data_IF_697793797912
#
_entry.id   IF_697793797912
#
_cell.length_a   1.000
_cell.length_b   1.000
_cell.length_c   1.000
_cell.angle_alpha   90.00
_cell.angle_beta   90.00
_cell.angle_gamma   90.00
#
_symmetry.space_group_name_H-M   'P 1'
#
loop_
_entity.id
_entity.type
_entity.pdbx_description
1 polymer ?
#
# COMPACT_ATOMS: atom_id res chain seq x y z
N UNK A 1 1.88 35.00 12.75
CA UNK A 1 1.38 34.01 11.30
C UNK A 1 2.56 32.86 11.19
N UNK A 2 2.66 31.98 11.86
CA UNK A 2 3.76 30.88 11.79
C UNK A 2 3.68 29.71 12.56
N UNK A 3 2.85 29.40 12.29
CA UNK A 3 1.80 27.81 12.73
C UNK A 3 1.77 26.47 12.11
N UNK A 4 1.63 27.63 10.35
CA UNK A 4 1.00 26.25 9.49
C UNK A 4 2.24 25.38 8.94
N UNK A 5 3.43 26.06 8.54
CA UNK A 5 4.64 25.44 8.17
C UNK A 5 5.11 24.14 9.37
N UNK A 6 4.81 23.87 10.30
CA UNK A 6 5.19 22.59 11.41
C UNK A 6 4.27 21.46 11.57
N UNK A 7 3.10 21.63 11.32
CA UNK A 7 2.03 20.81 11.24
C UNK A 7 1.85 20.21 9.12
N UNK A 8 2.10 20.91 8.33
CA UNK A 8 2.19 20.34 7.35
C UNK A 8 3.61 19.80 6.66
N UNK A 9 4.26 19.69 7.75
CA UNK A 9 5.54 18.95 7.18
C UNK A 9 5.14 17.43 8.53
N UNK A 10 4.88 17.98 9.60
CA UNK A 10 4.58 16.45 10.44
C UNK A 10 3.41 15.21 9.49
N UNK A 11 2.55 16.45 9.26
CA UNK A 11 1.09 15.61 8.09
C UNK A 11 2.06 14.86 6.74
N UNK A 12 3.05 15.57 6.25
CA UNK A 12 3.39 15.05 4.83
C UNK A 12 4.84 13.78 5.08
N UNK A 13 5.46 13.70 6.16
CA UNK A 13 6.36 12.60 6.91
C UNK A 13 5.23 11.42 7.29
N UNK A 14 4.69 11.84 7.88
CA UNK A 14 3.29 10.62 8.28
C UNK A 14 2.50 9.65 7.24
N UNK A 15 1.73 10.57 6.61
CA UNK A 15 1.24 9.96 5.07
C UNK A 15 2.11 9.00 4.31
N UNK A 16 3.58 9.51 4.15
CA UNK A 16 4.35 8.82 3.60
C UNK A 16 5.16 7.33 4.40
N UNK A 17 5.36 7.71 5.41
CA UNK A 17 5.28 6.28 6.43
C UNK A 17 4.26 5.66 6.25
N UNK A 18 3.26 6.07 6.75
CA UNK A 18 2.11 4.97 6.02
C UNK A 18 1.53 4.31 4.99
N UNK A 19 1.82 5.20 3.76
CA UNK A 19 2.16 4.75 2.18
C UNK A 19 3.33 3.03 2.51
N UNK A 20 4.54 3.20 3.30
CA UNK A 20 5.42 2.77 2.83
C UNK A 20 4.91 1.83 4.06
N UNK A 21 4.42 1.61 4.92
CA UNK A 21 3.89 0.70 5.63
C UNK A 21 2.76 -0.45 5.26
N UNK A 22 1.55 0.17 4.48
CA UNK A 22 0.73 -0.60 3.80
C UNK A 22 1.76 -1.26 2.63
N UNK A 23 2.39 -0.75 1.97
CA UNK A 23 3.12 -0.86 0.70
C UNK A 23 3.78 -2.40 1.29
N UNK A 24 4.17 -2.18 2.80
CA UNK A 24 5.22 -3.28 3.36
C UNK A 24 4.01 -4.27 3.60
N UNK A 25 3.15 -4.32 4.30
CA UNK A 25 2.42 -5.25 4.37
C UNK A 25 1.91 -5.95 2.93
N UNK A 26 1.26 -4.98 2.63
CA UNK A 26 0.78 -5.77 1.09
C UNK A 26 2.04 -6.88 0.05
N UNK A 27 3.11 -6.35 0.46
CA UNK A 27 4.49 -6.84 -0.30
C UNK A 27 4.77 -8.32 0.96
N UNK A 28 4.44 -8.10 2.21
CA UNK A 28 5.23 -9.18 3.02
C UNK A 28 4.60 -10.83 2.47
N UNK A 29 5.67 -11.81 2.89
CA UNK A 29 5.07 -12.91 2.51
C UNK A 29 4.02 -13.53 3.59
N UNK A 30 3.30 -14.45 2.59
CA UNK A 30 1.59 -14.86 3.02
C UNK A 30 1.61 -15.02 4.43
N UNK A 31 2.98 -16.06 5.39
CA UNK A 31 2.88 -16.14 6.97
C UNK A 31 2.85 -14.81 7.40
N UNK A 32 3.48 -13.59 6.84
CA UNK A 32 3.30 -12.43 8.19
C UNK A 32 2.06 -11.59 7.53
N UNK A 33 1.53 -11.98 6.57
CA UNK A 33 -0.03 -11.33 6.19
C UNK A 33 -1.12 -12.08 6.72
N UNK A 34 -1.04 -13.46 6.72
CA UNK A 34 -2.25 -13.94 7.42
C UNK A 34 -1.92 -14.40 9.43
N UNK A 35 -0.66 -13.58 9.78
CA UNK A 35 -0.51 -13.49 11.34
C UNK A 35 -0.98 -12.18 11.73
N UNK A 36 -1.19 -11.35 10.91
CA UNK A 36 -1.34 -9.74 10.34
C UNK A 36 -3.07 -9.65 10.84
N UNK A 37 -3.68 -10.42 9.89
CA UNK A 37 -5.25 -10.72 9.56
C UNK A 37 -5.72 -11.41 10.48
N UNK A 38 -5.08 -12.69 11.42
CA UNK A 38 -5.56 -12.91 12.45
C UNK A 38 -5.99 -12.03 13.94
N UNK A 39 -4.41 -11.54 13.82
CA UNK A 39 -4.50 -10.71 15.28
C UNK A 39 -5.58 -9.75 15.49
N UNK A 40 -6.29 -8.62 13.95
CA UNK A 40 -7.35 -8.25 13.94
C UNK A 40 -8.40 -8.73 13.40
N UNK A 41 -8.35 -10.02 13.40
CA UNK A 41 -9.54 -10.83 13.00
C UNK A 41 -10.44 -10.71 11.65
N UNK A 42 -9.74 -10.80 10.68
CA UNK A 42 -10.45 -9.97 9.58
C UNK A 42 -9.72 -11.11 8.26
N UNK A 43 -10.65 -10.90 7.45
CA UNK A 43 -10.36 -12.06 5.93
C UNK A 43 -9.49 -11.22 5.03
N UNK A 44 -8.39 -11.48 4.38
CA UNK A 44 -7.37 -11.26 3.12
C UNK A 44 -8.53 -10.03 2.36
N UNK A 45 -9.31 -9.51 1.69
CA UNK A 45 -10.22 -8.70 1.47
C UNK A 45 -9.40 -7.05 2.44
N UNK A 46 -9.38 -7.23 3.67
CA UNK A 46 -8.73 -6.34 4.80
C UNK A 46 -7.60 -5.58 3.98
N UNK A 47 -6.49 -6.49 3.10
CA UNK A 47 -5.26 -5.91 2.95
C UNK A 47 -5.74 -4.87 1.49
N UNK A 48 -6.46 -5.55 0.43
CA UNK A 48 -7.34 -4.25 -0.69
C UNK A 48 -7.96 -3.46 0.14
N UNK A 49 -8.43 -3.51 1.06
CA UNK A 49 -9.22 -2.16 1.61
C UNK A 49 -8.35 -0.81 2.28
N UNK A 50 -7.38 -1.38 2.59
CA UNK A 50 -6.28 -0.58 3.29
C UNK A 50 -5.57 0.05 2.38
N UNK A 51 -5.27 -0.55 0.93
CA UNK A 51 -4.35 -0.26 -0.03
C UNK A 51 -5.25 0.67 -1.08
N UNK A 52 -6.80 0.56 -0.70
CA UNK A 52 -7.89 1.48 -1.31
C UNK A 52 -8.30 2.74 -0.56
N UNK A 53 -8.05 2.93 0.69
CA UNK A 53 -8.02 3.79 1.53
C UNK A 53 -6.16 4.64 1.31
N UNK A 54 -5.61 3.64 0.92
CA UNK A 54 -4.57 4.77 0.42
C UNK A 54 -4.40 5.44 -0.79
N UNK A 55 -5.20 4.50 -1.61
CA UNK A 55 -5.39 5.18 -3.13
C UNK A 55 -6.31 6.67 -2.74
N UNK A 56 -7.07 6.60 -2.27
CA UNK A 56 -8.00 7.95 -2.16
C UNK A 56 -7.32 8.74 -1.19
N UNK A 57 -6.40 9.10 -0.06
CA UNK A 57 -5.70 9.32 0.04
C UNK A 57 -4.56 10.34 -0.46
N UNK A 58 -3.58 9.45 -1.19
CA UNK A 58 -2.94 9.86 -2.22
C UNK A 58 -3.79 10.38 -3.50
N UNK A 59 -4.78 10.06 -3.77
CA UNK A 59 -5.39 11.27 -4.80
C UNK A 59 -5.60 12.45 -4.00
N UNK A 60 -6.24 12.31 -2.90
CA UNK A 60 -5.88 13.61 -2.33
C UNK A 60 -4.99 14.51 -2.63
N UNK A 61 -3.62 14.13 -1.83
CA UNK A 61 -2.69 14.59 -1.63
C UNK A 61 -2.16 15.56 -3.18
N UNK A 62 -1.98 14.34 -4.31
CA UNK A 62 -1.81 14.98 -5.58
C UNK A 62 -2.90 16.24 -5.73
N UNK A 63 -3.88 16.27 -5.56
CA UNK A 63 -5.09 17.32 -5.63
C UNK A 63 -4.66 18.83 -5.25
N UNK A 64 -4.26 18.01 -3.50
CA UNK A 64 -3.53 19.53 -3.16
C UNK A 64 -2.04 19.77 -3.49
N UNK A 65 -1.35 19.60 -4.31
CA UNK A 65 0.14 19.52 -4.41
C UNK A 65 1.00 18.72 -3.82
N UNK A 66 0.87 17.81 -3.05
CA UNK A 66 1.46 17.36 -1.54
C UNK A 66 2.16 15.80 -1.81
N UNK A 67 1.91 15.66 -2.97
CA UNK A 67 2.33 14.46 -4.11
C UNK A 67 2.38 14.86 -5.51
N UNK A 68 3.25 14.04 -6.27
CA UNK A 68 3.30 14.12 -7.59
C UNK A 68 3.15 13.13 -8.48
N UNK A 69 2.67 13.65 -9.73
CA UNK A 69 1.98 12.74 -10.49
C UNK A 69 2.62 11.25 -10.71
N UNK A 70 3.76 11.48 -10.66
CA UNK A 70 4.51 10.47 -10.22
C UNK A 70 5.00 9.40 -9.49
N UNK A 71 4.92 9.83 -8.18
CA UNK A 71 4.53 9.12 -7.00
C UNK A 71 3.33 8.46 -7.10
N UNK A 72 2.45 9.35 -7.41
CA UNK A 72 0.81 8.91 -7.65
C UNK A 72 0.84 7.71 -8.66
N UNK A 73 1.47 7.64 -9.98
CA UNK A 73 1.43 6.98 -10.79
C UNK A 73 1.95 5.80 -10.17
N UNK A 74 3.35 5.58 -9.60
CA UNK A 74 3.55 3.89 -9.05
C UNK A 74 2.57 3.24 -8.20
N UNK A 75 1.81 4.52 -7.23
CA UNK A 75 0.40 3.66 -6.32
C UNK A 75 -0.54 3.23 -7.76
N UNK A 76 -0.82 3.84 -8.39
CA UNK A 76 -2.05 3.19 -9.70
C UNK A 76 -1.38 2.01 -10.52
N UNK A 77 -0.07 1.68 -10.67
CA UNK A 77 0.42 0.59 -10.60
C UNK A 77 -0.23 -0.12 -10.03
N UNK A 78 0.55 -0.09 -8.54
CA UNK A 78 -0.22 -1.64 -7.83
C UNK A 78 -1.55 -1.76 -7.76
N UNK A 79 -2.66 -0.83 -7.95
CA UNK A 79 -4.37 -0.64 -8.16
C UNK A 79 -4.19 -1.95 -9.45
N UNK A 80 -3.45 -1.65 -10.63
CA UNK A 80 -3.76 -2.92 -11.18
C UNK A 80 -3.81 -4.28 -10.90
N UNK A 81 -3.03 -4.15 -10.19
CA UNK A 81 -2.79 -6.01 -9.40
C UNK A 81 -3.85 -6.00 -8.26
N UNK A 82 -4.34 -5.20 -7.74
CA UNK A 82 -5.06 -4.77 -6.77
C UNK A 82 -6.71 -5.71 -7.25
N UNK A 83 -6.80 -4.85 -8.86
CA UNK A 83 -8.02 -5.39 -9.77
C UNK A 83 -7.91 -6.79 -9.95
N UNK A 84 -6.77 -6.72 -10.77
CA UNK A 84 -6.64 -8.52 -11.32
C UNK A 84 -7.03 -9.30 -9.90
N UNK A 85 -6.36 -9.23 -8.79
CA UNK A 85 -7.29 -9.63 -7.20
C UNK A 85 -8.42 -9.90 -7.03
N UNK A 86 -9.06 -8.41 -7.29
CA UNK A 86 -10.58 -8.92 -7.11
C UNK A 86 -11.63 -9.27 -7.96
N UNK A 87 -10.99 -9.66 -9.27
CA UNK A 87 -11.43 -10.02 -10.90
C UNK A 87 -11.26 -11.67 -10.69
N UNK A 88 -10.51 -12.28 -9.84
CA UNK A 88 -10.31 -13.36 -9.85
C UNK A 88 -11.76 -14.49 -8.89
N UNK A 89 -12.69 -13.80 -8.80
CA UNK A 89 -13.54 -14.41 -8.55
C UNK A 89 -12.94 -15.10 -6.49
N UNK A 90 -14.38 -15.71 -6.11
CA UNK A 90 -14.79 -15.63 -4.67
C UNK A 90 -13.40 -17.10 -3.96
N UNK A 91 -13.14 -17.42 -4.67
CA UNK A 91 -11.80 -18.32 -4.05
C UNK A 91 -10.63 -17.60 -3.83
N UNK A 92 -9.95 -16.60 -4.30
CA UNK A 92 -8.99 -15.53 -3.98
C UNK A 92 -8.92 -15.27 -2.77
N UNK A 93 -10.21 -14.94 -1.93
CA UNK A 93 -10.08 -14.83 -0.41
C UNK A 93 -9.67 -15.64 0.50
N UNK A 94 -9.64 -16.73 -0.04
CA UNK A 94 -8.84 -17.79 0.80
C UNK A 94 -7.63 -17.34 1.70
N UNK A 95 -7.29 -18.24 2.57
CA UNK A 95 -6.07 -18.31 3.07
C UNK A 95 -4.82 -19.06 2.28
N UNK A 96 -5.55 -20.15 1.33
CA UNK A 96 -4.88 -20.68 0.54
C UNK A 96 -4.33 -20.31 -0.93
N UNK A 97 -5.58 -19.48 -1.01
CA UNK A 97 -5.25 -18.09 -2.25
C UNK A 97 -4.26 -17.21 -2.15
N UNK A 98 -4.26 -16.77 -0.64
CA UNK A 98 -2.96 -15.78 -0.21
C UNK A 98 -1.90 -16.38 -0.34
N UNK A 99 -1.81 -17.72 -0.33
CA UNK A 99 -0.82 -18.54 -0.17
C UNK A 99 0.24 -18.96 -1.52
N UNK A 100 -0.82 -19.34 -2.38
CA UNK A 100 -0.46 -20.20 -3.55
C UNK A 100 -1.21 -19.43 -4.87
N UNK A 101 -1.58 -18.34 -5.39
CA UNK A 101 -2.44 -17.69 -6.37
C UNK A 101 -1.43 -16.93 -6.97
N UNK A 102 -0.95 -16.65 -8.00
CA UNK A 102 -0.56 -15.78 -8.70
C UNK A 102 -0.77 -14.62 -8.72
N UNK A 103 -1.98 -13.81 -8.92
CA UNK A 103 -2.19 -12.73 -8.51
C UNK A 103 -1.86 -12.26 -7.41
N UNK A 104 -1.86 -12.99 -5.84
CA UNK A 104 -1.62 -12.49 -4.95
C UNK A 104 -0.23 -12.31 -4.91
N UNK A 105 0.55 -12.80 -5.57
CA UNK A 105 1.99 -13.40 -5.67
C UNK A 105 2.39 -12.05 -6.84
N UNK A 106 1.63 -11.71 -7.44
CA UNK A 106 1.99 -10.54 -8.39
C UNK A 106 2.02 -9.45 -7.41
N UNK A 107 0.63 -9.34 -6.51
CA UNK A 107 0.50 -7.90 -6.14
C UNK A 107 1.36 -7.55 -4.99
N UNK A 108 1.84 -8.85 -4.08
CA UNK A 108 3.64 -8.92 -3.41
C UNK A 108 4.58 -8.38 -4.11
N UNK A 109 4.97 -8.67 -5.06
CA UNK A 109 5.81 -8.39 -5.87
C UNK A 109 5.81 -6.89 -6.73
N UNK A 110 4.52 -6.37 -7.36
CA UNK A 110 4.56 -5.29 -7.21
C UNK A 110 4.18 -3.93 -6.20
N UNK A 111 3.67 -3.96 -4.61
CA UNK A 111 3.81 -3.72 -3.85
C UNK A 111 5.31 -3.78 -3.59
N UNK A 112 6.13 -4.48 -3.43
CA UNK A 112 7.38 -4.54 -2.85
C UNK A 112 8.47 -2.87 -3.87
N UNK A 113 8.20 -3.62 -5.16
CA UNK A 113 8.78 -2.86 -6.05
C UNK A 113 8.20 -1.35 -5.97
N UNK A 114 7.36 -1.17 -5.97
CA UNK A 114 6.97 0.75 -5.57
C UNK A 114 7.08 0.98 -4.12
N UNK A 115 6.86 0.38 -3.16
CA UNK A 115 7.65 0.35 -1.76
C UNK A 115 9.15 1.14 -2.21
N UNK A 116 9.60 0.34 -2.69
CA UNK A 116 11.68 0.40 -2.91
C UNK A 116 11.78 1.69 -3.22
N UNK A 117 11.03 1.93 -4.79
CA UNK A 117 11.03 3.17 -5.11
C UNK A 117 10.90 4.30 -4.77
N UNK A 118 9.41 4.68 -4.28
CA UNK A 118 8.86 5.21 -3.12
C UNK A 118 10.25 5.87 -1.76
N UNK A 119 10.14 4.47 -1.08
CA UNK A 119 11.53 4.80 0.12
C UNK A 119 13.14 5.66 -0.56
N UNK A 120 13.36 5.17 -1.32
CA UNK A 120 14.54 6.14 -2.40
C UNK A 120 14.32 7.12 -2.61
N UNK A 121 13.16 7.78 -2.94
CA UNK A 121 12.39 9.06 -3.47
C UNK A 121 12.48 9.53 -2.54
N UNK A 122 12.16 9.43 -1.31
CA UNK A 122 11.84 9.87 -0.17
C UNK A 122 12.89 10.16 0.70
N UNK A 123 13.78 9.44 0.65
CA UNK A 123 14.99 9.35 1.74
C UNK A 123 14.71 8.68 3.03
N UNK A 124 13.70 7.55 2.48
CA UNK A 124 13.02 6.98 3.81
C UNK A 124 14.15 5.59 3.90
N UNK A 125 15.59 5.36 4.31
CA UNK A 125 16.17 4.08 4.14
C UNK A 125 15.49 3.35 5.15
N UNK A 126 15.29 3.81 6.01
CA UNK A 126 14.63 3.20 7.72
C UNK A 126 13.40 2.82 7.49
N UNK A 127 13.26 2.77 6.75
CA UNK A 127 11.78 1.76 6.06
C UNK A 127 11.31 0.54 5.16
N UNK A 128 12.58 0.33 4.82
CA UNK A 128 12.79 -0.74 3.42
C UNK A 128 12.91 -2.15 4.56
#
# INVERSE_FOLDING_TARGET
MEKDTVDECDGQERFRRWVLDVLRLLSSPPSVQLEFLKSVRVGADELLLQFDDLIRAAHGRLVFDSMNEEEYGQLQHVETFVNSVNEAGAYIWSDDALCSSAEWANLRAAAGETRQQLADRWELWQYL
#
